data_IF_335342312810
#
_entry.id   IF_335342312810
#
_cell.length_a   1.000
_cell.length_b   1.000
_cell.length_c   1.000
_cell.angle_alpha   90.00
_cell.angle_beta   90.00
_cell.angle_gamma   90.00
#
_symmetry.space_group_name_H-M   'P 1'
#
loop_
_entity.id
_entity.type
_entity.pdbx_description
1 polymer ?
#
# COMPACT_ATOMS: atom_id res chain seq x y z
N UNK A 1 -15.91 -9.79 -2.47
CA UNK A 1 -15.72 -8.46 -2.33
C UNK A 1 -15.05 -8.03 -3.53
N UNK A 2 -16.05 -6.83 -3.48
CA UNK A 2 -15.65 -6.27 -5.14
C UNK A 2 -14.01 -5.65 -4.43
N UNK A 3 -13.56 -5.03 -6.19
CA UNK A 3 -12.46 -4.37 -6.03
C UNK A 3 -12.05 -2.81 -5.02
N UNK A 4 -13.24 -2.30 -5.47
CA UNK A 4 -13.21 -1.15 -4.61
C UNK A 4 -13.21 -1.10 -2.97
N UNK A 5 -13.83 -2.22 -2.64
CA UNK A 5 -13.78 -2.65 -1.05
C UNK A 5 -12.40 -3.67 -0.72
N UNK A 6 -11.78 -3.82 -1.80
CA UNK A 6 -10.34 -4.42 -1.27
C UNK A 6 -9.42 -3.45 -1.20
N UNK A 7 -9.05 -2.72 -2.33
CA UNK A 7 -8.34 -1.24 -1.95
C UNK A 7 -8.78 -0.77 -0.97
N UNK A 8 -9.68 -0.40 -0.65
CA UNK A 8 -9.94 0.34 0.97
C UNK A 8 -9.69 -0.61 1.85
N UNK A 9 -9.82 -1.87 2.16
CA UNK A 9 -9.43 -2.73 3.22
C UNK A 9 -8.00 -2.46 2.99
N UNK A 10 -7.15 -2.45 1.84
CA UNK A 10 -5.49 -3.11 1.99
C UNK A 10 -4.67 -1.24 2.27
N UNK A 11 -5.73 -0.54 1.76
CA UNK A 11 -5.06 1.18 2.72
C UNK A 11 -5.18 1.07 3.87
N UNK A 12 -6.04 0.84 4.39
CA UNK A 12 -6.62 1.08 5.69
C UNK A 12 -5.57 0.29 6.70
N UNK A 13 -5.37 -1.28 6.21
CA UNK A 13 -4.29 -2.11 6.77
C UNK A 13 -2.92 -1.67 7.00
N UNK A 14 -2.69 -1.46 5.40
CA UNK A 14 -1.29 -0.90 5.22
C UNK A 14 -0.96 0.63 5.79
N UNK A 15 -1.87 1.82 5.82
CA UNK A 15 -1.73 2.89 7.07
C UNK A 15 -1.67 2.29 8.04
N UNK A 16 -1.96 1.65 8.70
CA UNK A 16 -2.26 1.36 10.37
C UNK A 16 -0.51 0.26 10.04
N UNK A 17 -0.17 -0.29 9.68
CA UNK A 17 1.04 -1.12 9.91
C UNK A 17 2.41 0.01 10.15
N UNK A 18 2.31 0.60 9.11
CA UNK A 18 3.36 1.85 8.43
C UNK A 18 3.39 2.48 9.80
N UNK A 19 2.20 3.15 10.32
CA UNK A 19 1.70 3.95 11.68
C UNK A 19 1.91 3.37 13.01
N UNK A 20 2.08 2.09 13.07
CA UNK A 20 2.80 1.30 13.95
C UNK A 20 4.26 1.03 14.37
N UNK A 21 4.92 1.60 12.77
CA UNK A 21 6.61 1.77 12.63
C UNK A 21 7.27 3.07 12.75
N UNK A 22 6.19 4.42 13.53
CA UNK A 22 6.97 5.40 13.01
C UNK A 22 8.33 5.90 13.41
N UNK A 23 8.76 4.96 14.72
CA UNK A 23 10.90 4.91 15.00
C UNK A 23 11.09 4.70 13.54
N UNK A 24 11.06 3.77 12.58
CA UNK A 24 11.34 3.59 11.76
C UNK A 24 11.20 4.90 10.51
N UNK A 25 12.48 5.42 10.03
CA UNK A 25 12.56 6.09 9.16
C UNK A 25 12.33 5.86 7.70
N UNK A 26 12.50 4.57 7.35
CA UNK A 26 11.79 4.11 6.34
C UNK A 26 10.01 3.25 5.72
N UNK A 27 9.58 3.45 7.11
CA UNK A 27 8.26 3.28 7.12
C UNK A 27 7.87 4.77 7.08
N UNK A 28 8.30 5.43 8.03
CA UNK A 28 7.36 6.88 7.52
C UNK A 28 7.91 7.51 6.25
N UNK A 29 8.89 7.07 5.55
CA UNK A 29 9.52 8.04 4.09
C UNK A 29 8.22 7.04 3.25
N UNK A 30 7.58 5.93 3.28
CA UNK A 30 6.95 4.94 2.82
C UNK A 30 5.39 5.56 3.30
N UNK A 31 5.25 5.72 3.67
CA UNK A 31 3.50 6.43 4.69
C UNK A 31 3.38 7.25 4.19
N UNK A 32 5.03 8.53 4.32
CA UNK A 32 4.54 9.76 3.49
C UNK A 32 4.07 9.71 1.78
N UNK A 33 5.40 8.76 1.15
CA UNK A 33 4.99 9.06 -0.36
C UNK A 33 3.62 7.70 -0.98
N UNK A 34 3.07 6.81 0.22
CA UNK A 34 1.85 6.65 -0.13
C UNK A 34 0.36 7.35 0.10
N UNK A 35 0.88 8.77 1.42
CA UNK A 35 -0.17 9.40 1.35
C UNK A 35 -1.24 9.78 0.33
N UNK A 36 -0.83 10.36 -1.18
CA UNK A 36 -1.29 11.29 -2.43
C UNK A 36 -2.67 9.85 -2.63
N UNK A 37 -1.84 8.34 -2.28
CA UNK A 37 -2.67 7.22 -3.08
C UNK A 37 -3.75 6.96 -2.08
N UNK A 38 -3.72 7.25 -0.92
CA UNK A 38 -4.72 6.79 0.24
C UNK A 38 -5.71 7.96 0.38
N UNK A 39 -5.63 9.05 -0.02
CA UNK A 39 -6.13 10.10 -0.34
C UNK A 39 -7.48 9.85 -1.59
N UNK A 40 -6.68 9.41 -2.66
CA UNK A 40 -7.14 9.01 -3.57
C UNK A 40 -7.92 7.93 -3.36
N UNK A 41 -7.93 7.06 -3.19
CA UNK A 41 -9.40 5.58 -2.29
C UNK A 41 -9.58 6.03 -1.86
N UNK A 42 -9.21 6.89 -0.69
CA UNK A 42 -10.62 7.38 0.48
C UNK A 42 -11.86 8.08 -0.82
N UNK A 43 -11.31 8.51 -1.65
CA UNK A 43 -12.48 9.47 -2.52
C UNK A 43 -13.16 9.30 -3.55
N UNK A 44 -12.54 7.53 -3.65
CA UNK A 44 -13.45 7.11 -4.80
C UNK A 44 -14.14 6.23 -4.28
N UNK A 45 -14.65 6.52 -5.39
CA UNK A 45 -16.34 5.65 -5.31
C UNK A 45 -17.20 4.61 -6.07
N UNK A 46 -16.12 4.44 -7.09
CA UNK A 46 -16.02 3.19 -8.20
C UNK A 46 -14.65 3.05 -8.27
N UNK A 47 -14.49 1.73 -8.55
CA UNK A 47 -12.64 1.57 -8.24
C UNK A 47 -11.85 2.00 -9.83
N UNK A 48 -11.13 2.44 -9.86
CA UNK A 48 -10.35 2.85 -11.22
C UNK A 48 -8.83 2.68 -10.47
N UNK A 49 -7.93 2.02 -11.59
CA UNK A 49 -6.71 2.33 -11.29
C UNK A 49 -6.12 3.53 -11.08
N UNK A 50 -5.25 3.19 -10.25
CA UNK A 50 -4.58 5.54 -10.11
C UNK A 50 -3.20 5.68 -10.49
N UNK A 51 -2.30 4.39 -10.84
CA UNK A 51 -0.82 4.37 -11.40
C UNK A 51 0.37 3.76 -10.70
N UNK A 52 0.72 4.04 -11.14
CA UNK A 52 2.46 2.74 -10.79
C UNK A 52 2.94 3.41 -9.39
N UNK A 53 2.71 2.52 -8.47
CA UNK A 53 3.82 2.97 -7.15
C UNK A 53 5.24 2.03 -6.99
N UNK A 54 6.49 3.08 -7.13
CA UNK A 54 7.76 2.72 -6.73
C UNK A 54 8.24 2.53 -5.64
N UNK A 55 7.73 1.31 -5.15
CA UNK A 55 8.38 1.72 -3.13
C UNK A 55 8.76 0.65 -2.95
N UNK A 56 8.64 -0.50 -4.17
CA UNK A 56 9.75 -1.97 -3.58
C UNK A 56 11.01 -2.09 -3.18
N UNK A 57 11.77 -1.22 -3.72
CA UNK A 57 13.37 -0.81 -3.45
C UNK A 57 13.43 -0.23 -2.39
N UNK A 58 12.46 0.54 -1.53
CA UNK A 58 12.33 1.26 -0.28
C UNK A 58 12.51 0.08 0.89
N UNK A 59 11.14 -0.78 0.44
CA UNK A 59 11.11 -1.69 1.45
C UNK A 59 11.95 -3.19 1.29
N UNK A 60 12.85 -3.02 0.50
CA UNK A 60 13.85 -4.35 0.18
C UNK A 60 14.98 -3.78 0.47
N UNK A 61 15.43 -2.47 0.63
CA UNK A 61 16.65 -2.10 1.23
C UNK A 61 16.24 -1.37 2.91
N UNK A 62 15.47 -1.45 3.61
CA UNK A 62 14.93 -0.57 4.90
C UNK A 62 14.80 -1.89 5.67
N UNK A 63 14.51 -3.28 5.49
CA UNK A 63 14.26 -4.40 6.76
C UNK A 63 12.78 -3.95 6.72
N UNK A 64 11.95 -3.52 6.20
CA UNK A 64 10.41 -3.41 5.84
C UNK A 64 10.27 -4.93 5.27
N UNK A 65 10.87 -5.24 4.35
CA UNK A 65 10.56 -6.51 3.93
C UNK A 65 10.65 -7.91 4.50
N UNK A 66 11.19 -7.71 6.03
CA UNK A 66 11.39 -8.73 7.25
C UNK A 66 9.89 -8.93 7.59
N UNK A 67 9.07 -8.08 7.64
CA UNK A 67 7.79 -7.96 8.37
C UNK A 67 7.30 -8.33 6.91
N UNK A 68 7.10 -10.03 6.79
CA UNK A 68 6.14 -10.45 5.27
C UNK A 68 4.74 -9.84 5.35
N UNK A 69 3.74 -9.69 6.76
CA UNK A 69 2.61 -8.98 6.60
C UNK A 69 2.47 -7.85 6.18
N UNK A 70 3.78 -6.80 6.42
CA UNK A 70 3.34 -5.76 6.14
C UNK A 70 3.93 -5.24 4.46
N UNK A 71 4.86 -6.52 3.74
CA UNK A 71 5.04 -6.32 2.45
C UNK A 71 4.13 -6.88 1.68
N UNK A 72 3.63 -7.85 1.99
CA UNK A 72 2.42 -8.37 1.40
C UNK A 72 1.44 -7.45 1.26
N UNK A 73 1.06 -7.31 2.54
CA UNK A 73 0.10 -5.96 2.79
C UNK A 73 0.27 -4.83 1.16
N UNK A 74 2.00 -4.53 1.22
CA UNK A 74 2.55 -3.45 0.57
C UNK A 74 1.88 -3.84 -1.20
N UNK A 75 2.47 -5.44 -1.64
CA UNK A 75 1.89 -5.96 -2.47
C UNK A 75 0.93 -5.85 -3.40
N UNK A 76 0.11 -6.47 -2.47
CA UNK A 76 -1.77 -6.39 -2.82
C UNK A 76 -2.10 -5.03 -2.93
N UNK A 77 -1.53 -4.24 -2.38
CA UNK A 77 -2.47 -2.56 -2.53
C UNK A 77 -1.26 -2.20 -3.50
N UNK A 78 -0.56 -2.08 -4.14
CA UNK A 78 0.24 -1.73 -4.95
C UNK A 78 -0.17 -2.34 -6.08
N UNK A 79 -0.51 -3.88 -6.26
CA UNK A 79 -1.14 -4.45 -7.87
C UNK A 79 -2.82 -3.33 -8.15
N UNK A 80 -3.69 -3.67 -6.80
CA UNK A 80 -4.66 -3.13 -6.75
C UNK A 80 -4.67 -1.26 -7.56
N UNK A 81 -3.55 -0.79 -6.86
CA UNK A 81 -3.48 0.55 -7.51
C UNK A 81 -3.07 1.03 -8.93
N UNK A 82 -2.39 0.04 -9.14
CA UNK A 82 -1.90 -0.45 -11.14
C UNK A 82 -2.58 -0.94 -11.41
N UNK A 83 -4.10 -2.02 -10.94
CA UNK A 83 -4.90 -2.48 -11.70
C UNK A 83 -4.42 -3.95 -12.48
N UNK A 84 -3.15 -4.24 -11.92
CA UNK A 84 -2.56 -5.80 -11.52
C UNK A 84 -3.51 -6.78 -11.15
N UNK A 85 -3.99 -7.63 -11.86
CA UNK A 85 -4.55 -9.02 -11.82
C UNK A 85 -4.05 -10.03 -11.23
N UNK A 86 -3.66 -10.01 -10.22
CA UNK A 86 -2.85 -11.41 -9.86
C UNK A 86 -3.44 -12.56 -9.36
N UNK A 87 -4.02 -13.50 -10.29
CA UNK A 87 -4.43 -14.41 -10.51
C UNK A 87 -3.83 -15.63 -8.99
N UNK A 88 -4.31 -15.43 -8.29
CA UNK A 88 -3.93 -16.44 -7.23
C UNK A 88 -4.98 -17.94 -7.29
#
# INVERSE_FOLDING_TARGET
>A
MCKLERIKKERKALERMLLSKQGDSAASEAYKALRPYFDKVDNMNSYYPIGRIRLARLFLESDLSNDKELFSCYGRFANLVEGVEVYS
#
